data_IF_836354385943
#
_entry.id   IF_836354385943
#
_cell.length_a   1.000
_cell.length_b   1.000
_cell.length_c   1.000
_cell.angle_alpha   90.00
_cell.angle_beta   90.00
_cell.angle_gamma   90.00
#
_symmetry.space_group_name_H-M   'P 1'
#
loop_
_entity.id
_entity.type
_entity.pdbx_description
1 polymer ?
#
# COMPACT_ATOMS: atom_id res chain seq x y z
N UNK A 1 -0.19 4.94 -17.39
CA UNK A 1 -0.84 5.43 -15.24
C UNK A 1 -2.09 5.49 -15.53
N UNK A 2 -2.99 6.17 -16.49
CA UNK A 2 -4.43 6.28 -16.53
C UNK A 2 -5.24 4.76 -16.26
N UNK A 3 -5.13 4.15 -16.88
CA UNK A 3 -5.94 2.41 -16.38
C UNK A 3 -6.05 1.96 -15.42
N UNK A 4 -4.96 2.33 -14.45
CA UNK A 4 -4.83 2.08 -12.97
C UNK A 4 -6.02 2.99 -12.20
N UNK A 5 -7.04 4.07 -12.77
CA UNK A 5 -7.72 4.69 -12.17
C UNK A 5 -9.14 5.20 -12.90
N UNK A 6 -9.43 3.63 -13.70
CA UNK A 6 -10.86 3.99 -14.79
C UNK A 6 -11.70 4.74 -13.81
N UNK A 7 -12.38 4.74 -12.60
CA UNK A 7 -13.23 5.54 -11.96
C UNK A 7 -12.79 7.04 -11.44
N UNK A 8 -11.44 7.20 -11.80
CA UNK A 8 -11.91 9.07 -12.05
C UNK A 8 -10.97 9.73 -13.18
N UNK A 9 -11.53 10.79 -13.55
CA UNK A 9 -10.79 12.09 -14.65
C UNK A 9 -9.41 12.22 -14.54
N UNK A 10 -8.66 10.73 -15.32
CA UNK A 10 -7.01 10.88 -14.58
C UNK A 10 -6.27 12.48 -14.90
N UNK A 11 -6.95 13.05 -15.78
CA UNK A 11 -6.41 14.54 -15.58
C UNK A 11 -6.27 15.51 -14.65
N UNK A 12 -7.33 14.78 -13.56
CA UNK A 12 -7.47 15.78 -12.73
C UNK A 12 -6.72 15.39 -11.46
N UNK A 13 -6.32 14.14 -11.50
CA UNK A 13 -5.34 13.60 -10.37
C UNK A 13 -4.60 14.76 -10.37
N UNK A 14 -4.19 15.37 -9.03
CA UNK A 14 -3.02 15.72 -8.43
C UNK A 14 -2.14 14.97 -7.82
N UNK A 15 -1.11 14.67 -8.41
CA UNK A 15 0.37 14.07 -7.37
C UNK A 15 -0.21 13.88 -6.18
N UNK A 16 0.02 15.24 -5.87
CA UNK A 16 0.18 15.61 -4.06
C UNK A 16 -1.27 15.04 -3.42
N UNK A 17 -2.58 15.95 -3.71
CA UNK A 17 -3.37 15.45 -3.16
C UNK A 17 -4.65 14.19 -3.81
N UNK A 18 -3.96 13.08 -4.24
CA UNK A 18 -4.37 12.06 -4.31
C UNK A 18 -3.37 10.88 -4.00
N UNK A 19 -2.30 11.23 -3.41
CA UNK A 19 -1.24 10.53 -3.25
C UNK A 19 -1.54 9.18 -2.31
N UNK A 20 -2.63 9.03 -1.41
CA UNK A 20 -2.89 7.96 -0.97
C UNK A 20 -3.45 7.26 -1.80
N UNK A 21 -3.91 7.50 -2.90
CA UNK A 21 -5.15 6.22 -3.80
C UNK A 21 -3.96 6.01 -4.79
N UNK A 22 -3.22 6.65 -5.33
CA UNK A 22 -2.06 6.90 -6.05
C UNK A 22 -0.78 5.44 -5.45
N UNK A 23 -0.71 5.38 -4.08
CA UNK A 23 0.34 4.69 -3.47
C UNK A 23 -0.39 3.32 -3.53
N UNK A 24 -1.47 3.55 -3.15
CA UNK A 24 -2.57 2.35 -2.78
C UNK A 24 -2.43 1.19 -4.63
N UNK A 25 -3.01 2.23 -5.84
CA UNK A 25 -3.49 1.54 -6.79
C UNK A 25 -1.52 1.27 -7.79
N UNK A 26 -0.62 1.45 -7.70
CA UNK A 26 0.44 1.68 -7.81
C UNK A 26 1.02 -0.16 -6.58
N UNK A 27 1.03 -0.14 -5.91
CA UNK A 27 1.03 -0.69 -4.91
C UNK A 27 0.83 -2.31 -5.74
N UNK A 28 -0.71 -1.83 -5.33
CA UNK A 28 -1.41 -3.06 -5.86
C UNK A 28 -1.74 -3.29 -7.23
N UNK A 29 -1.54 -3.00 -8.32
CA UNK A 29 -1.48 -3.59 -9.76
C UNK A 29 -0.27 -2.65 -10.72
N UNK A 30 0.47 -1.69 -10.16
CA UNK A 30 1.56 -1.13 -11.18
C UNK A 30 2.27 -2.19 -11.55
N UNK A 31 2.66 -1.92 -12.94
CA UNK A 31 3.99 -1.99 -13.60
C UNK A 31 4.82 -1.52 -13.40
N UNK A 32 6.32 -2.37 -13.25
CA UNK A 32 7.84 -1.84 -12.30
C UNK A 32 7.90 -0.38 -12.51
N UNK A 33 8.03 -0.31 -14.19
CA UNK A 33 7.91 1.35 -13.75
C UNK A 33 6.80 2.22 -13.42
N UNK A 34 6.54 1.51 -13.08
CA UNK A 34 4.87 2.51 -12.48
C UNK A 34 5.60 2.49 -10.75
N UNK A 35 5.67 1.56 -10.54
CA UNK A 35 6.18 1.25 -8.82
C UNK A 35 7.99 2.37 -8.85
N UNK A 36 8.72 2.51 -9.86
CA UNK A 36 9.86 3.03 -9.81
C UNK A 36 9.40 4.52 -9.83
N UNK A 37 8.29 4.69 -10.69
CA UNK A 37 8.25 6.30 -10.65
C UNK A 37 7.40 6.75 -9.35
N UNK A 38 6.31 5.61 -8.60
CA UNK A 38 6.28 6.06 -7.30
C UNK A 38 7.01 6.13 -6.13
N UNK A 39 8.34 5.62 -6.51
CA UNK A 39 9.26 5.59 -5.24
C UNK A 39 10.11 7.04 -5.82
N UNK A 40 9.86 6.91 -6.95
CA UNK A 40 10.60 8.62 -7.31
C UNK A 40 10.23 9.97 -6.47
N UNK A 41 8.56 9.77 -6.93
CA UNK A 41 7.86 10.91 -6.96
C UNK A 41 7.76 10.86 -5.34
N UNK A 42 7.92 10.29 -4.30
CA UNK A 42 7.02 10.19 -2.82
C UNK A 42 8.14 10.08 -1.93
N UNK A 43 9.06 9.25 -2.89
CA UNK A 43 10.28 8.53 -2.28
C UNK A 43 9.93 7.43 -1.03
N UNK A 44 10.58 6.46 -0.53
CA UNK A 44 10.55 5.09 -0.22
C UNK A 44 10.19 5.54 1.64
N UNK A 45 10.32 6.15 2.02
CA UNK A 45 9.97 6.74 3.96
C UNK A 45 8.77 6.89 3.68
N UNK A 46 8.04 8.12 2.82
CA UNK A 46 6.26 8.12 2.67
C UNK A 46 5.73 7.32 1.98
N UNK A 47 6.04 6.24 1.03
CA UNK A 47 5.33 5.47 1.16
C UNK A 47 5.29 3.89 2.15
N UNK A 48 6.71 3.96 2.76
CA UNK A 48 6.94 2.96 3.97
C UNK A 48 5.78 3.45 4.75
N UNK A 49 5.75 4.57 5.44
CA UNK A 49 4.49 5.24 6.09
C UNK A 49 3.36 4.90 5.47
N UNK A 50 3.00 5.04 4.79
CA UNK A 50 1.78 4.96 4.27
C UNK A 50 1.32 3.56 4.12
N UNK A 51 2.30 2.64 3.28
CA UNK A 51 1.94 1.01 3.86
C UNK A 51 1.76 0.46 5.32
N UNK A 52 2.30 1.00 6.30
CA UNK A 52 2.52 0.98 7.72
C UNK A 52 0.89 1.69 8.01
N UNK A 53 0.67 2.49 7.95
CA UNK A 53 -0.50 2.76 8.13
C UNK A 53 -2.29 2.52 7.66
N UNK A 54 -1.76 2.11 6.44
CA UNK A 54 -3.26 2.01 5.33
C UNK A 54 -2.98 0.56 4.98
N UNK A 55 -1.82 -0.09 4.32
CA UNK A 55 -1.54 -1.17 3.86
C UNK A 55 -2.64 -2.61 4.28
N UNK A 56 -2.65 -2.40 5.63
CA UNK A 56 -3.21 -3.40 6.17
C UNK A 56 -4.67 -3.79 5.77
N UNK A 57 -5.33 -2.46 5.67
CA UNK A 57 -6.60 -2.75 5.11
C UNK A 57 -6.84 -2.26 3.93
N UNK A 58 -6.21 -1.37 2.80
CA UNK A 58 -6.50 -0.99 1.79
C UNK A 58 -5.49 -1.54 0.65
N UNK A 59 -4.35 -2.84 0.76
CA UNK A 59 -4.00 -3.73 0.15
C UNK A 59 -4.73 -4.72 0.57
N UNK A 60 -4.61 -6.16 -0.85
CA UNK A 60 -4.36 -7.39 -0.48
C UNK A 60 -3.43 -7.73 0.52
N UNK A 61 -3.92 -9.07 1.21
CA UNK A 61 -3.04 -9.97 2.34
C UNK A 61 -1.84 -10.08 1.34
N UNK A 62 -1.58 -10.25 0.18
CA UNK A 62 -0.54 -10.44 -0.72
C UNK A 62 0.43 -9.10 -0.79
N UNK A 63 0.01 -8.47 -1.59
CA UNK A 63 0.05 -7.29 -1.68
C UNK A 63 0.78 -6.65 -0.51
N UNK A 64 0.25 -6.59 0.47
CA UNK A 64 0.76 -6.25 2.11
C UNK A 64 1.42 -6.70 2.15
N UNK A 65 1.91 -7.98 2.64
CA UNK A 65 2.97 -8.84 2.39
C UNK A 65 3.92 -8.55 2.15
N UNK A 66 4.21 -8.57 0.64
CA UNK A 66 5.57 -7.97 -0.16
C UNK A 66 5.66 -6.83 0.18
N UNK A 67 5.03 -5.92 0.16
CA UNK A 67 5.57 -4.64 0.58
C UNK A 67 6.16 -4.44 2.23
N UNK A 68 5.18 -5.29 2.71
CA UNK A 68 6.04 -5.15 4.10
C UNK A 68 7.61 -5.43 4.15
N UNK A 69 7.63 -6.81 3.66
CA UNK A 69 9.47 -7.05 3.50
C UNK A 69 9.94 -6.65 2.63
N UNK A 70 10.02 -5.60 1.41
CA UNK A 70 10.27 -4.96 0.76
C UNK A 70 10.78 -3.66 1.33
N UNK A 71 9.85 -3.07 2.27
CA UNK A 71 10.36 -1.79 3.06
C UNK A 71 10.43 -2.09 4.32
N UNK A 72 10.93 -3.56 5.06
CA UNK A 72 11.09 -3.66 6.13
C UNK A 72 10.01 -3.06 6.60
N UNK A 73 9.19 -3.24 7.58
CA UNK A 73 7.78 -2.53 7.99
C UNK A 73 7.61 -3.76 8.92
N UNK A 74 8.40 -3.80 9.89
CA UNK A 74 7.43 -4.76 11.28
C UNK A 74 6.25 -3.95 11.99
N UNK A 75 6.05 -2.95 11.96
CA UNK A 75 4.90 -1.86 12.57
C UNK A 75 4.35 -1.41 11.84
N UNK A 76 2.81 -1.94 11.76
CA UNK A 76 2.12 -1.32 11.17
C UNK A 76 0.50 -1.29 11.90
N UNK A 77 -0.52 -0.37 11.38
CA UNK A 77 -1.67 0.00 12.17
C UNK A 77 -2.77 -1.02 11.66
N UNK A 78 -3.13 -2.31 12.49
CA UNK A 78 -3.89 -3.44 12.39
C UNK A 78 -5.09 -3.40 13.37
N UNK A 79 -6.39 -3.59 13.01
CA UNK A 79 -7.57 -3.18 13.96
C UNK A 79 -7.33 -4.82 14.95
N UNK A 80 -8.03 -4.30 16.28
CA UNK A 80 -7.63 -5.69 17.38
C UNK A 80 -7.71 -6.65 17.31
N UNK A 81 -8.81 -7.35 16.46
CA UNK A 81 -9.50 -8.23 16.06
C UNK A 81 -8.09 -8.97 15.05
N UNK A 82 -7.39 -8.60 14.31
CA UNK A 82 -6.22 -8.95 13.39
C UNK A 82 -4.75 -9.31 14.24
N UNK A 83 -4.76 -8.26 15.34
CA UNK A 83 -3.66 -8.62 16.37
C UNK A 83 -3.72 -9.73 17.27
N UNK A 84 -5.21 -10.13 17.53
CA UNK A 84 -6.11 -11.43 18.53
C UNK A 84 -5.71 -12.60 17.70
N UNK A 85 -5.95 -12.88 16.38
CA UNK A 85 -6.06 -13.56 15.81
C UNK A 85 -4.64 -14.46 15.68
N UNK A 86 -3.34 -13.23 15.48
CA UNK A 86 -1.72 -13.86 15.49
C UNK A 86 -2.03 -14.37 17.16
N UNK A 87 -2.11 -13.92 18.30
CA UNK A 87 -2.07 -14.50 19.24
C UNK A 87 -2.92 -16.47 19.49
N UNK A 88 -3.52 -16.45 18.95
CA UNK A 88 -4.36 -18.13 19.62
C UNK A 88 -3.09 -19.10 18.53
N UNK A 89 -2.04 -19.84 19.26
CA UNK A 89 -1.67 -20.74 18.65
C UNK A 89 -2.80 -21.58 18.01
N UNK A 90 -3.09 -21.90 17.20
CA UNK A 90 -3.74 -23.42 16.75
C UNK A 90 -4.08 -24.59 17.55
N UNK A 91 -4.82 -24.67 18.02
CA UNK A 91 -5.04 -25.32 19.21
C UNK A 91 -5.83 -26.70 18.42
N UNK A 92 -5.17 -27.34 17.32
CA UNK A 92 -5.66 -28.54 17.59
C UNK A 92 -5.36 -29.94 18.26
#
# INVERSE_FOLDING_TARGET
>A
MAWLFPEYAFLTIGVQSHQGVIIERVLERGSWEQVRWLFTTYGETAVAQWVGKHGFRLLSKRSFALWRLVLDIETFEAPDWAVAAKKLPESW
#
